data_IF_467805851112
#
_entry.id   IF_467805851112
#
_cell.length_a   1.000
_cell.length_b   1.000
_cell.length_c   1.000
_cell.angle_alpha   90.00
_cell.angle_beta   90.00
_cell.angle_gamma   90.00
#
_symmetry.space_group_name_H-M   'P 1'
#
loop_
_entity.id
_entity.type
_entity.pdbx_description
1 polymer ?
#
# COMPACT_ATOMS: atom_id res chain seq x y z
N UNK A 1 6.76 -5.76 -16.11
CA UNK A 1 8.11 -6.10 -15.43
C UNK A 1 8.54 -5.47 -13.65
N UNK A 2 9.09 -4.08 -13.76
CA UNK A 2 9.27 -3.70 -12.46
C UNK A 2 8.33 -3.92 -11.42
N UNK A 3 6.84 -4.05 -11.50
CA UNK A 3 6.66 -4.13 -10.14
C UNK A 3 7.24 -5.69 -9.29
N UNK A 4 7.64 -6.63 -9.77
CA UNK A 4 8.29 -8.10 -9.51
C UNK A 4 9.48 -7.65 -9.33
N UNK A 5 10.20 -6.75 -9.22
CA UNK A 5 11.93 -6.63 -8.90
C UNK A 5 11.65 -6.44 -7.53
N UNK A 6 10.72 -4.95 -6.96
CA UNK A 6 10.61 -4.54 -6.17
C UNK A 6 9.72 -5.32 -4.97
N UNK A 7 9.05 -5.99 -5.15
CA UNK A 7 8.88 -7.08 -4.28
C UNK A 7 9.29 -8.22 -4.06
N UNK A 8 10.04 -8.95 -5.15
CA UNK A 8 11.21 -9.59 -4.89
C UNK A 8 12.09 -9.21 -3.93
N UNK A 9 12.39 -8.41 -4.22
CA UNK A 9 13.71 -7.48 -3.58
C UNK A 9 13.85 -7.23 -2.17
N UNK A 10 11.89 -7.42 -1.66
CA UNK A 10 11.95 -6.92 -0.17
C UNK A 10 12.28 -8.06 0.57
N UNK A 11 12.46 -9.37 -0.18
CA UNK A 11 12.98 -10.98 0.79
C UNK A 11 11.97 -11.51 2.11
N UNK A 12 11.02 -10.98 2.09
CA UNK A 12 10.33 -10.82 3.40
C UNK A 12 9.71 -12.10 2.98
N UNK A 13 9.25 -12.82 4.73
CA UNK A 13 8.43 -13.84 4.69
C UNK A 13 6.93 -14.19 4.81
N UNK A 14 6.69 -12.81 5.01
CA UNK A 14 5.25 -12.28 5.19
C UNK A 14 4.40 -12.30 3.72
N UNK A 15 5.07 -11.59 2.43
CA UNK A 15 4.86 -11.42 1.60
C UNK A 15 5.69 -12.13 0.34
N UNK A 16 4.76 -12.66 -0.03
CA UNK A 16 4.98 -14.26 -1.06
C UNK A 16 4.19 -13.78 -2.64
N UNK A 17 4.94 -13.58 -3.90
CA UNK A 17 5.10 -13.48 -4.77
C UNK A 17 5.33 -14.69 -5.80
N UNK A 18 4.07 -15.20 -6.43
CA UNK A 18 3.98 -16.56 -7.29
C UNK A 18 4.60 -16.14 -8.58
N UNK A 19 6.08 -16.52 -8.62
CA UNK A 19 6.38 -16.36 -10.38
C UNK A 19 6.03 -16.81 -11.14
N UNK A 20 5.68 -18.38 -11.03
CA UNK A 20 5.66 -19.08 -12.34
C UNK A 20 3.98 -19.07 -12.85
N UNK A 21 3.11 -18.24 -11.76
CA UNK A 21 1.78 -17.98 -12.45
C UNK A 21 1.87 -16.72 -13.40
N UNK A 22 2.55 -16.16 -13.87
CA UNK A 22 3.13 -14.36 -14.04
C UNK A 22 2.82 -14.31 -15.36
N UNK A 23 1.65 -15.01 -16.16
CA UNK A 23 1.67 -14.62 -17.83
C UNK A 23 0.70 -13.49 -18.15
N UNK A 24 0.67 -12.39 -17.39
CA UNK A 24 -0.11 -11.36 -17.87
C UNK A 24 0.10 -9.81 -17.29
N UNK A 25 -0.50 -9.13 -17.34
CA UNK A 25 -0.40 -7.61 -16.50
C UNK A 25 -0.64 -7.85 -15.12
N UNK A 26 -0.66 -8.92 -14.56
CA UNK A 26 -1.47 -9.27 -13.33
C UNK A 26 0.12 -9.93 -12.32
N UNK A 27 -0.16 -9.19 -11.06
CA UNK A 27 0.80 -9.81 -10.32
C UNK A 27 -0.32 -9.91 -8.91
N UNK A 28 -0.40 -11.46 -8.65
CA UNK A 28 -0.87 -12.04 -7.68
C UNK A 28 0.12 -12.40 -6.36
N UNK A 29 0.08 -11.70 -5.25
CA UNK A 29 0.77 -11.68 -4.04
C UNK A 29 -0.04 -12.41 -2.74
N UNK A 30 0.39 -13.52 -2.38
CA UNK A 30 -0.07 -14.12 -1.19
C UNK A 30 0.54 -13.70 0.18
N UNK A 31 -0.55 -13.44 1.15
CA UNK A 31 -0.43 -12.58 2.38
C UNK A 31 -0.09 -14.03 3.92
N UNK A 32 0.75 -13.28 4.59
CA UNK A 32 0.37 -13.87 5.92
C UNK A 32 -0.83 -14.18 6.46
N UNK A 33 -1.00 -14.90 7.19
CA UNK A 33 -2.42 -15.17 8.09
C UNK A 33 -2.87 -14.10 8.62
N UNK A 34 -1.82 -13.67 9.44
CA UNK A 34 -1.49 -12.67 10.30
C UNK A 34 -1.58 -10.75 9.62
N UNK A 35 -1.96 -10.95 7.96
CA UNK A 35 -2.03 -9.80 7.48
C UNK A 35 -3.36 -9.80 7.19
N UNK A 36 -4.38 -9.23 7.89
CA UNK A 36 -5.78 -8.55 6.81
C UNK A 36 -5.37 -8.36 5.25
N UNK A 37 -5.49 -9.38 4.26
CA UNK A 37 -5.70 -8.41 3.11
C UNK A 37 -6.40 -6.62 2.39
N UNK A 38 -7.75 -7.19 3.30
CA UNK A 38 -8.31 -5.39 3.33
C UNK A 38 -8.00 -4.77 3.66
N UNK A 39 -7.08 -4.65 4.63
CA UNK A 39 -6.26 -4.03 5.24
C UNK A 39 -5.24 -3.55 4.76
N UNK A 40 -4.52 -4.40 4.26
CA UNK A 40 -3.28 -4.19 3.02
C UNK A 40 -3.65 -3.54 1.99
N UNK A 41 -5.00 -3.63 0.95
CA UNK A 41 -6.00 -3.01 0.56
C UNK A 41 -5.84 -1.00 1.03
N UNK A 42 -6.69 -1.29 1.70
CA UNK A 42 -6.97 -0.13 2.25
C UNK A 42 -5.95 1.15 2.29
N UNK A 43 -4.36 0.55 3.02
CA UNK A 43 -3.24 1.21 3.33
C UNK A 43 -2.51 1.72 1.74
N UNK A 44 -2.67 0.76 1.21
CA UNK A 44 -2.07 0.97 -0.54
C UNK A 44 -3.01 2.18 -1.13
N UNK A 45 -4.24 1.90 -0.82
CA UNK A 45 -5.47 3.00 -1.61
C UNK A 45 -5.41 4.38 -1.36
N UNK A 46 -5.09 4.70 0.47
CA UNK A 46 -5.19 5.66 1.09
C UNK A 46 -3.85 6.53 1.09
N UNK A 47 -3.63 7.88 0.66
CA UNK A 47 -3.11 8.99 0.56
C UNK A 47 -2.37 9.03 1.99
N UNK A 48 -1.63 9.19 3.13
CA UNK A 48 -1.55 10.21 3.84
C UNK A 48 -0.22 11.22 3.64
N UNK A 49 -0.58 12.44 4.67
CA UNK A 49 0.94 13.57 4.14
C UNK A 49 2.01 12.77 5.03
N UNK A 50 2.24 11.99 5.56
CA UNK A 50 3.05 10.79 5.77
C UNK A 50 3.60 10.39 4.75
N UNK A 51 2.86 10.11 3.72
CA UNK A 51 3.51 8.94 2.50
C UNK A 51 4.86 9.39 2.23
N UNK A 52 5.52 9.08 1.65
CA UNK A 52 7.11 9.30 0.59
C UNK A 52 6.29 9.93 -0.52
N UNK A 53 6.08 8.92 -1.16
CA UNK A 53 4.91 8.86 -2.26
C UNK A 53 3.57 9.49 -2.54
N UNK A 54 3.33 10.37 -3.05
CA UNK A 54 1.53 10.73 -3.03
C UNK A 54 0.86 10.00 -4.11
N UNK A 55 0.94 8.98 -4.18
CA UNK A 55 0.48 7.62 -5.32
C UNK A 55 -0.53 6.86 -4.50
N UNK A 56 -2.15 6.94 -4.87
CA UNK A 56 -3.24 5.24 -4.59
C UNK A 56 -2.87 4.53 -5.54
N UNK A 57 -2.29 3.41 -5.13
CA UNK A 57 -2.40 2.09 -5.53
C UNK A 57 -3.42 0.60 -5.33
N UNK A 58 -4.21 0.88 -6.76
CA UNK A 58 -5.20 0.20 -6.60
C UNK A 58 -5.26 -1.11 -6.78
N UNK A 59 -6.02 -2.13 -5.81
CA UNK A 59 -5.87 -3.46 -6.29
C UNK A 59 -6.87 -4.49 -5.64
N UNK A 60 -7.22 -5.55 -5.49
CA UNK A 60 -8.22 -6.43 -5.17
C UNK A 60 -7.83 -6.89 -4.04
N UNK A 61 -8.44 -7.18 -2.97
CA UNK A 61 -8.21 -7.96 -1.81
C UNK A 61 -8.70 -9.27 -2.15
N UNK A 62 -9.00 -10.80 -1.79
CA UNK A 62 -9.39 -11.92 -1.51
C UNK A 62 -8.94 -12.00 -0.32
N UNK A 63 -8.80 -13.05 0.67
CA UNK A 63 -8.92 -14.52 1.56
C UNK A 63 -7.39 -13.94 2.53
N UNK A 64 -6.81 -14.40 1.36
CA UNK A 64 -5.08 -14.44 1.74
C UNK A 64 -4.16 -14.13 0.78
N UNK A 65 -5.26 -13.18 -0.12
CA UNK A 65 -4.52 -12.62 -1.45
C UNK A 65 -4.35 -11.36 -1.40
N UNK A 66 -3.54 -10.43 -1.89
CA UNK A 66 -3.72 -9.46 -2.83
C UNK A 66 -3.54 -9.17 -4.58
N UNK A 67 -4.24 -9.01 -5.51
CA UNK A 67 -4.32 -8.69 -6.67
C UNK A 67 -3.90 -7.45 -7.33
N UNK A 68 -2.72 -7.16 -8.15
CA UNK A 68 -2.52 -5.92 -8.54
C UNK A 68 -2.91 -6.51 -10.66
N UNK A 69 -3.19 -5.40 -11.16
CA UNK A 69 -3.49 -5.07 -12.36
C UNK A 69 -2.93 -3.61 -12.79
N UNK A 70 -2.16 -4.19 -13.86
CA UNK A 70 -1.09 -3.35 -14.64
C UNK A 70 -1.89 -2.63 -15.66
N UNK A 71 -1.83 -1.55 -16.22
CA UNK A 71 -2.97 -0.84 -17.44
C UNK A 71 -1.73 -1.06 -18.64
N UNK A 72 -2.07 -0.97 -19.22
CA UNK A 72 -0.99 -0.77 -20.67
C UNK A 72 -0.56 0.69 -20.81
N UNK A 73 -1.26 1.52 -20.21
CA UNK A 73 -1.54 3.21 -20.90
C UNK A 73 -0.75 3.30 -19.29
N UNK A 74 0.34 2.98 -18.59
CA UNK A 74 0.74 3.84 -17.53
C UNK A 74 2.06 3.74 -17.89
N UNK A 75 2.43 5.45 -17.45
CA UNK A 75 3.74 5.68 -17.79
C UNK A 75 5.09 4.94 -16.70
N UNK A 76 6.24 4.96 -16.94
CA UNK A 76 7.60 4.62 -16.42
C UNK A 76 7.47 5.09 -15.02
N UNK A 77 7.46 6.42 -15.18
CA UNK A 77 7.12 7.23 -14.16
C UNK A 77 5.92 7.02 -12.38
N UNK A 78 4.59 6.62 -13.58
CA UNK A 78 3.23 6.11 -13.18
C UNK A 78 4.00 4.83 -12.19
N UNK A 79 4.54 3.71 -12.76
CA UNK A 79 5.03 2.53 -12.40
C UNK A 79 6.00 2.55 -11.39
N UNK A 80 6.25 3.77 -11.34
CA UNK A 80 7.87 3.92 -10.46
C UNK A 80 7.62 4.36 -9.48
N UNK A 81 6.52 4.90 -9.27
CA UNK A 81 5.97 5.70 -7.85
C UNK A 81 4.87 4.76 -7.39
N UNK A 82 3.98 4.09 -7.74
CA UNK A 82 3.34 2.60 -7.70
C UNK A 82 3.91 1.75 -7.03
N UNK A 83 5.48 1.70 -7.72
CA UNK A 83 6.12 0.41 -7.25
C UNK A 83 7.03 1.27 -5.25
N UNK A 84 7.32 2.47 -5.66
CA UNK A 84 7.97 2.94 -4.44
C UNK A 84 6.84 3.10 -3.22
N UNK A 85 5.71 3.31 -3.87
CA UNK A 85 4.48 2.97 -3.04
C UNK A 85 4.39 1.70 -2.00
N UNK A 86 4.41 0.32 -2.96
CA UNK A 86 3.86 -0.61 -2.56
C UNK A 86 5.05 -1.00 -1.44
N UNK A 87 6.42 -0.86 -2.06
CA UNK A 87 7.88 -1.10 -1.08
C UNK A 87 7.34 -0.41 0.14
N UNK A 88 6.77 0.63 0.55
CA UNK A 88 7.07 1.55 1.35
C UNK A 88 5.66 0.78 2.30
N UNK A 89 4.47 0.61 2.03
CA UNK A 89 3.54 0.38 3.03
C UNK A 89 3.36 -1.51 3.53
N UNK A 90 4.48 -2.21 2.09
CA UNK A 90 5.10 -3.57 2.59
C UNK A 90 5.76 -3.60 4.33
N UNK A 91 6.90 -2.57 3.66
CA UNK A 91 8.12 -2.10 4.92
C UNK A 91 6.57 -1.77 6.21
N UNK A 92 5.87 -0.68 6.45
CA UNK A 92 4.94 -0.25 6.97
C UNK A 92 4.60 -1.78 7.93
N UNK A 93 3.79 -2.13 7.06
CA UNK A 93 2.75 -3.87 7.66
C UNK A 93 3.99 -4.80 8.33
N UNK A 94 5.00 -4.88 7.61
CA UNK A 94 5.90 -5.63 8.24
C UNK A 94 6.09 -5.18 9.48
N UNK A 95 7.00 -3.90 9.86
CA UNK A 95 7.37 -3.71 10.72
C UNK A 95 6.37 -3.79 11.61
N UNK A 96 5.02 -3.55 11.72
CA UNK A 96 3.95 -3.27 12.51
C UNK A 96 3.92 -4.75 13.37
N UNK A 97 4.06 -5.67 12.24
CA UNK A 97 3.86 -7.38 12.95
C UNK A 97 5.03 -7.38 13.99
N UNK A 98 6.47 -7.50 13.50
CA UNK A 98 7.55 -7.75 13.95
C UNK A 98 7.91 -6.44 15.09
N UNK A 99 7.01 -5.47 15.64
CA UNK A 99 6.71 -4.73 16.85
C UNK A 99 5.30 -4.19 16.77
N UNK A 100 4.50 -4.73 17.43
CA UNK A 100 3.05 -4.61 18.13
C UNK A 100 2.97 -3.42 18.67
N UNK A 101 3.53 -1.75 18.17
CA UNK A 101 3.21 -0.34 18.68
C UNK A 101 4.03 0.61 18.68
N UNK A 102 5.05 0.55 17.18
CA UNK A 102 5.48 1.57 16.29
C UNK A 102 5.04 2.47 15.51
N UNK A 103 3.74 1.80 14.80
CA UNK A 103 3.24 2.22 13.53
C UNK A 103 2.12 2.37 13.46
N UNK A 104 1.02 2.05 13.90
CA UNK A 104 -0.48 2.40 14.14
C UNK A 104 -1.24 3.09 14.73
N UNK A 105 -0.87 3.46 15.50
CA UNK A 105 -1.12 4.70 16.52
C UNK A 105 -0.66 5.89 15.83
N UNK A 106 0.42 6.35 15.58
CA UNK A 106 1.19 7.18 15.08
C UNK A 106 0.16 7.83 13.56
N UNK A 107 -0.07 6.82 12.71
CA UNK A 107 -0.38 6.71 11.63
C UNK A 107 -2.48 7.18 11.97
N UNK A 108 -3.23 6.29 12.56
CA UNK A 108 -4.38 6.85 12.76
C UNK A 108 -4.58 8.17 13.55
N UNK A 109 -3.42 8.47 14.39
CA UNK A 109 -3.75 9.80 14.81
C UNK A 109 -3.14 11.25 13.63
N UNK A 110 -2.17 10.41 13.34
CA UNK A 110 -2.19 11.28 12.19
C UNK A 110 -3.37 11.50 10.72
N UNK A 111 -4.07 10.71 10.70
CA UNK A 111 -5.21 10.61 9.57
C UNK A 111 -6.26 11.48 10.83
N UNK A 112 -6.56 11.07 11.73
CA UNK A 112 -7.34 11.95 12.17
C UNK A 112 -6.94 13.44 12.68
N UNK A 113 -5.88 13.86 12.77
CA UNK A 113 -5.37 15.50 12.85
C UNK A 113 -5.43 15.87 11.65
N UNK A 114 -5.36 15.23 10.27
CA UNK A 114 -5.56 15.87 8.69
C UNK A 114 -7.08 15.71 8.74
N UNK A 115 -8.24 14.66 8.85
CA UNK A 115 -9.17 15.41 8.52
C UNK A 115 -9.43 16.34 9.83
N UNK A 116 -9.54 16.10 10.96
CA UNK A 116 -9.91 17.61 11.78
C UNK A 116 -9.61 18.97 11.05
N UNK A 117 -7.99 18.74 10.41
CA UNK A 117 -7.63 20.36 9.73
C UNK A 117 -8.38 20.43 8.55
N UNK A 118 -9.04 19.42 8.07
CA UNK A 118 -9.68 19.75 6.80
C UNK A 118 -11.34 20.31 6.58
N UNK A 119 -11.81 19.97 7.97
CA UNK A 119 -12.93 20.06 8.36
C UNK A 119 -13.13 21.53 8.67
N UNK A 120 -11.95 21.87 9.71
CA UNK A 120 -11.41 23.25 10.32
C UNK A 120 -11.42 24.21 9.21
N UNK A 121 -10.57 24.05 8.32
CA UNK A 121 -10.37 24.80 6.97
C UNK A 121 -11.90 25.02 6.25
N UNK A 122 -12.23 24.29 5.67
CA UNK A 122 -14.13 23.87 5.61
C UNK A 122 -15.33 24.89 6.07
N UNK A 123 -15.18 25.04 7.32
CA UNK A 123 -15.59 25.62 7.95
C UNK A 123 -15.48 27.37 8.21
N UNK A 124 -13.96 27.55 7.93
CA UNK A 124 -13.51 29.31 7.92
C UNK A 124 -13.69 29.71 6.43
N UNK A 125 -14.01 28.89 5.10
CA UNK A 125 -14.16 29.04 4.27
C UNK A 125 -15.96 29.84 3.58
N UNK A 126 -16.54 29.12 5.06
CA UNK A 126 -17.86 29.26 4.82
C UNK A 126 -18.85 30.63 5.72
N UNK A 127 -17.69 31.31 6.10
CA UNK A 127 -17.72 32.64 7.33
C UNK A 127 -17.76 33.55 5.60
#
# INVERSE_FOLDING_TARGET
MYLLTGIAGLNSRYFQVNLSEIHTNIVIMNLDPKISPKFAQKRLFTVYATDPVKVSVQCSARDDWIRFVTCWEVSDEATKMAMEKIVFVLTEIEREIQDPGCGTQKLDLAYLQTQAAIEAQNKKSKL
#
